data_IF_772387361229
#
_entry.id   IF_772387361229
#
_cell.length_a   1.000
_cell.length_b   1.000
_cell.length_c   1.000
_cell.angle_alpha   90.00
_cell.angle_beta   90.00
_cell.angle_gamma   90.00
#
_symmetry.space_group_name_H-M   'P 1'
#
loop_
_entity.id
_entity.type
_entity.pdbx_description
1 polymer ?
#
# COMPACT_ATOMS: atom_id res chain seq x y z
N UNK A 1 -72.89 -36.38 -49.33
CA UNK A 1 -73.04 -34.90 -49.76
C UNK A 1 -71.65 -33.95 -49.39
N UNK A 2 -71.69 -33.54 -51.43
CA UNK A 2 -70.56 -32.35 -51.47
C UNK A 2 -70.11 -31.64 -49.95
N UNK A 3 -68.87 -31.29 -50.37
CA UNK A 3 -67.58 -30.51 -51.85
C UNK A 3 -66.63 -30.43 -50.67
N UNK A 4 -65.34 -30.48 -51.19
CA UNK A 4 -64.37 -29.84 -52.13
C UNK A 4 -63.83 -28.77 -51.09
N UNK A 5 -62.36 -28.85 -51.09
CA UNK A 5 -61.78 -27.91 -50.28
C UNK A 5 -59.96 -27.71 -50.47
N UNK A 6 -59.38 -27.67 -51.89
CA UNK A 6 -58.08 -28.32 -52.18
C UNK A 6 -56.85 -27.49 -51.31
N UNK A 7 -55.78 -27.96 -52.05
CA UNK A 7 -54.22 -27.70 -50.62
C UNK A 7 -53.70 -26.23 -50.58
N UNK A 8 -53.01 -25.84 -49.91
CA UNK A 8 -52.11 -24.90 -49.63
C UNK A 8 -50.50 -26.00 -49.23
N UNK A 9 -49.79 -25.62 -50.12
CA UNK A 9 -48.80 -25.81 -49.74
C UNK A 9 -48.20 -24.84 -48.75
N UNK A 10 -47.04 -25.11 -48.15
CA UNK A 10 -46.20 -23.93 -47.82
C UNK A 10 -44.75 -24.28 -47.03
N UNK A 11 -43.63 -24.85 -47.53
CA UNK A 11 -42.46 -24.76 -46.94
C UNK A 11 -41.82 -25.47 -46.48
N UNK A 12 -40.65 -26.59 -46.68
CA UNK A 12 -39.78 -27.33 -45.84
C UNK A 12 -39.61 -26.76 -44.76
N UNK A 13 -39.88 -27.42 -43.29
CA UNK A 13 -39.72 -26.70 -42.11
C UNK A 13 -38.12 -26.45 -41.98
N UNK A 14 -37.54 -25.24 -42.01
CA UNK A 14 -36.39 -25.09 -42.09
C UNK A 14 -35.71 -26.03 -40.30
N UNK A 15 -34.99 -26.76 -40.14
CA UNK A 15 -34.12 -27.40 -38.89
C UNK A 15 -33.86 -26.74 -38.82
N UNK A 16 -34.04 -26.38 -37.60
CA UNK A 16 -33.41 -25.36 -36.21
C UNK A 16 -31.93 -25.95 -35.87
N UNK A 17 -31.16 -25.70 -36.59
CA UNK A 17 -29.60 -25.78 -36.82
C UNK A 17 -29.47 -25.26 -35.26
N UNK A 18 -29.17 -26.18 -34.41
CA UNK A 18 -28.76 -26.68 -33.12
C UNK A 18 -27.06 -26.35 -33.18
N UNK A 19 -27.22 -24.77 -32.79
CA UNK A 19 -25.85 -23.80 -32.88
C UNK A 19 -24.60 -24.69 -31.94
N UNK A 20 -23.69 -25.65 -32.30
CA UNK A 20 -22.77 -26.25 -31.83
C UNK A 20 -21.94 -25.36 -30.38
N UNK A 21 -22.34 -26.00 -29.16
CA UNK A 21 -21.54 -24.78 -27.95
C UNK A 21 -19.99 -25.39 -28.02
N UNK A 22 -19.49 -24.41 -29.49
CA UNK A 22 -18.23 -24.49 -29.11
C UNK A 22 -17.72 -23.34 -27.92
N UNK A 23 -17.14 -24.34 -27.10
CA UNK A 23 -16.44 -23.72 -25.78
C UNK A 23 -14.89 -23.03 -26.24
N UNK A 24 -14.95 -21.85 -26.55
CA UNK A 24 -13.78 -21.20 -26.65
C UNK A 24 -13.70 -20.44 -25.30
N UNK A 25 -12.37 -20.15 -24.62
CA UNK A 25 -12.53 -20.14 -23.64
C UNK A 25 -12.26 -18.96 -22.88
N UNK A 26 -12.38 -17.82 -23.40
CA UNK A 26 -13.10 -16.18 -22.66
C UNK A 26 -13.43 -15.58 -23.78
N UNK A 27 -14.20 -14.79 -23.12
CA UNK A 27 -14.79 -13.20 -24.25
C UNK A 27 -13.58 -12.48 -24.00
N UNK A 28 -13.17 -12.12 -24.82
CA UNK A 28 -11.84 -10.81 -25.16
C UNK A 28 -12.09 -9.39 -24.68
N UNK A 29 -13.15 -9.43 -24.36
CA UNK A 29 -13.42 -7.89 -23.67
C UNK A 29 -13.80 -8.33 -21.96
N UNK A 30 -14.19 -8.69 -21.48
CA UNK A 30 -14.14 -9.21 -19.92
C UNK A 30 -13.05 -10.12 -19.17
N UNK A 31 -12.49 -10.68 -20.10
CA UNK A 31 -11.44 -11.70 -19.81
C UNK A 31 -12.12 -12.87 -18.90
N UNK A 32 -13.23 -12.68 -18.64
CA UNK A 32 -14.19 -13.90 -17.72
C UNK A 32 -15.07 -14.85 -18.60
N UNK A 33 -15.11 -16.05 -17.75
CA UNK A 33 -15.99 -17.19 -17.99
C UNK A 33 -17.01 -16.51 -17.48
N UNK A 34 -18.74 -16.01 -18.00
CA UNK A 34 -19.76 -16.18 -17.92
C UNK A 34 -20.80 -17.01 -17.86
N UNK A 35 -22.02 -17.08 -17.20
CA UNK A 35 -22.77 -17.81 -17.30
C UNK A 35 -23.77 -17.88 -18.62
N UNK A 36 -23.07 -16.39 -19.41
CA UNK A 36 -23.73 -15.89 -20.74
C UNK A 36 -22.58 -16.54 -21.75
N UNK A 37 -23.76 -17.13 -22.81
CA UNK A 37 -23.06 -17.36 -23.91
C UNK A 37 -22.08 -16.71 -24.88
N UNK A 38 -20.93 -17.59 -24.95
CA UNK A 38 -19.95 -16.78 -25.69
C UNK A 38 -20.20 -16.44 -27.50
N UNK A 39 -20.09 -15.82 -28.17
CA UNK A 39 -19.93 -15.40 -29.67
C UNK A 39 -18.94 -15.06 -30.45
N UNK A 40 -18.52 -15.86 -31.42
CA UNK A 40 -17.66 -15.85 -32.16
C UNK A 40 -17.85 -14.38 -33.16
N UNK A 41 -16.81 -13.54 -33.63
CA UNK A 41 -16.90 -12.54 -34.34
C UNK A 41 -17.45 -13.10 -35.27
N UNK A 42 -17.78 -11.75 -36.34
CA UNK A 42 -18.14 -11.85 -37.57
C UNK A 42 -17.71 -10.66 -38.53
N UNK A 43 -16.89 -10.87 -39.26
CA UNK A 43 -16.30 -9.68 -39.95
C UNK A 43 -16.33 -8.41 -39.72
N UNK A 44 -18.08 -8.06 -40.20
CA UNK A 44 -18.61 -6.92 -39.48
C UNK A 44 -18.70 -6.75 -38.13
N UNK A 45 -18.47 -7.85 -37.02
CA UNK A 45 -18.62 -7.57 -36.10
C UNK A 45 -17.17 -6.89 -35.24
N UNK A 46 -16.16 -7.77 -36.34
CA UNK A 46 -14.56 -6.97 -36.00
C UNK A 46 -14.18 -6.13 -36.41
N UNK A 47 -14.91 -5.65 -37.37
CA UNK A 47 -14.25 -4.16 -37.91
C UNK A 47 -15.05 -3.18 -36.93
N UNK A 48 -16.35 -3.11 -36.36
CA UNK A 48 -17.28 -2.08 -35.70
C UNK A 48 -16.06 -2.21 -34.54
N UNK A 49 -16.13 -3.83 -33.64
CA UNK A 49 -14.96 -3.81 -32.66
C UNK A 49 -13.55 -3.07 -32.83
N UNK A 50 -12.61 -3.32 -33.81
CA UNK A 50 -11.89 -2.89 -33.84
C UNK A 50 -11.66 -1.63 -34.30
N UNK A 51 -12.69 -0.78 -34.88
CA UNK A 51 -13.22 0.74 -34.62
C UNK A 51 -13.60 1.50 -33.28
N UNK A 52 -13.87 0.62 -32.57
CA UNK A 52 -14.35 1.03 -30.82
C UNK A 52 -13.14 1.16 -29.98
N UNK A 53 -12.16 0.16 -30.07
CA UNK A 53 -11.11 -0.14 -29.43
C UNK A 53 -9.77 0.91 -29.93
N UNK A 54 -9.80 1.18 -30.95
CA UNK A 54 -9.10 2.35 -31.36
C UNK A 54 -9.69 3.42 -31.13
N UNK A 55 -10.85 4.36 -31.37
CA UNK A 55 -11.20 4.75 -30.20
C UNK A 55 -11.00 5.31 -28.94
N UNK A 56 -10.77 4.13 -28.09
CA UNK A 56 -11.08 3.85 -26.40
C UNK A 56 -9.51 3.39 -25.52
N UNK A 57 -8.79 3.20 -26.98
CA UNK A 57 -7.30 3.25 -26.52
C UNK A 57 -7.23 2.58 -24.98
N UNK A 58 -7.87 1.73 -24.76
CA UNK A 58 -7.96 1.03 -23.00
C UNK A 58 -6.99 0.00 -23.37
N UNK A 59 -7.20 -1.15 -22.28
CA UNK A 59 -6.42 -2.25 -21.80
C UNK A 59 -6.67 -3.49 -23.01
N UNK A 60 -7.60 -3.22 -23.99
CA UNK A 60 -8.29 -4.74 -25.17
C UNK A 60 -7.53 -3.98 -26.14
N UNK A 61 -6.74 -3.02 -26.49
CA UNK A 61 -5.88 -2.04 -27.53
C UNK A 61 -5.10 -2.44 -27.33
N UNK A 62 -4.45 -2.49 -26.09
CA UNK A 62 -3.10 -2.51 -25.72
C UNK A 62 -2.36 -4.27 -25.82
N UNK A 63 -3.45 -4.59 -25.10
CA UNK A 63 -3.37 -6.49 -25.28
C UNK A 63 -3.04 -7.04 -26.72
N UNK A 64 -4.05 -6.13 -27.89
CA UNK A 64 -4.54 -6.55 -28.71
C UNK A 64 -2.84 -6.19 -29.83
N UNK A 65 -2.29 -5.06 -29.11
CA UNK A 65 -0.88 -4.45 -30.17
C UNK A 65 0.50 -5.09 -28.96
N UNK A 66 0.31 -5.68 -28.41
CA UNK A 66 1.42 -6.32 -27.59
C UNK A 66 2.14 -7.16 -28.24
N UNK A 67 1.74 -7.86 -29.16
CA UNK A 67 2.29 -9.17 -30.26
C UNK A 67 2.18 -8.19 -31.46
N UNK A 68 2.03 -6.74 -31.35
CA UNK A 68 2.12 -6.47 -32.83
C UNK A 68 3.09 -5.12 -33.26
N UNK A 69 3.96 -4.25 -33.83
CA UNK A 69 4.19 -2.79 -34.00
C UNK A 69 3.28 -1.94 -34.15
N UNK A 70 2.12 -2.67 -35.18
CA UNK A 70 1.18 -1.10 -35.34
C UNK A 70 0.28 -2.15 -35.15
N UNK A 71 -1.06 -0.99 -34.41
CA UNK A 71 -2.43 -1.48 -34.63
C UNK A 71 -3.10 -1.68 -36.10
N UNK A 72 -2.29 -1.43 -37.27
CA UNK A 72 -2.78 -1.65 -38.45
C UNK A 72 -2.17 -3.13 -38.96
N UNK A 73 -0.96 -3.68 -38.52
CA UNK A 73 -0.90 -5.30 -38.30
C UNK A 73 -0.99 -6.00 -38.02
N UNK A 74 -2.57 -5.96 -37.15
CA UNK A 74 -3.63 -6.74 -36.43
C UNK A 74 -3.90 -7.54 -37.39
N UNK A 75 -3.79 -9.19 -37.66
CA UNK A 75 -4.36 -9.51 -38.85
C UNK A 75 -5.91 -10.32 -38.34
N UNK A 76 -6.83 -9.37 -39.23
CA UNK A 76 -8.23 -9.66 -39.27
C UNK A 76 -8.69 -10.57 -39.40
N UNK A 77 -8.05 -11.44 -40.42
CA UNK A 77 -8.70 -12.77 -40.31
C UNK A 77 -8.26 -13.71 -40.13
N UNK A 78 -7.25 -14.21 -39.06
CA UNK A 78 -6.95 -15.40 -38.84
C UNK A 78 -7.14 -15.04 -36.68
N UNK A 79 -7.60 -14.18 -36.45
CA UNK A 79 -7.73 -14.07 -34.80
C UNK A 79 -8.91 -14.76 -34.41
N UNK A 80 -9.61 -15.45 -34.17
CA UNK A 80 -10.55 -16.53 -33.73
C UNK A 80 -10.70 -15.68 -32.61
N UNK A 81 -11.69 -14.86 -32.15
CA UNK A 81 -12.14 -14.27 -30.87
C UNK A 81 -13.31 -14.17 -30.74
N UNK A 82 -13.71 -14.16 -29.44
CA UNK A 82 -15.12 -14.47 -28.78
C UNK A 82 -15.50 -13.57 -27.94
N UNK A 83 -16.86 -13.39 -28.19
CA UNK A 83 -17.42 -12.46 -26.66
C UNK A 83 -18.63 -12.46 -26.06
N UNK A 84 -19.07 -11.56 -24.69
CA UNK A 84 -20.35 -11.59 -24.53
C UNK A 84 -21.20 -10.66 -25.01
N UNK A 85 -22.51 -10.83 -25.77
CA UNK A 85 -23.80 -9.99 -26.19
C UNK A 85 -23.51 -8.83 -25.68
N UNK A 86 -23.58 -8.99 -24.47
CA UNK A 86 -23.79 -7.87 -22.98
C UNK A 86 -22.24 -6.99 -23.44
N UNK A 87 -21.68 -7.78 -23.22
CA UNK A 87 -20.31 -7.11 -23.59
C UNK A 87 -19.64 -6.05 -24.67
N UNK A 88 -19.69 -6.70 -26.03
CA UNK A 88 -19.76 -6.36 -27.27
C UNK A 88 -20.43 -4.56 -27.33
N UNK A 89 -22.28 -5.30 -26.95
CA UNK A 89 -22.91 -4.12 -26.73
C UNK A 89 -22.62 -2.92 -26.32
N UNK A 90 -22.44 -2.75 -24.79
CA UNK A 90 -21.82 -1.70 -23.99
C UNK A 90 -20.55 -1.14 -24.64
N UNK A 91 -19.65 -2.50 -25.37
CA UNK A 91 -17.84 -1.47 -25.57
C UNK A 91 -18.29 -1.22 -26.67
N UNK A 92 -18.86 -1.31 -28.20
CA UNK A 92 -19.03 -0.38 -28.70
C UNK A 92 -20.23 0.42 -29.42
N UNK A 93 -20.81 0.95 -28.01
CA UNK A 93 -21.95 1.94 -28.01
C UNK A 93 -21.31 3.42 -27.97
N UNK A 94 -21.80 4.06 -28.94
CA UNK A 94 -20.88 5.04 -29.26
C UNK A 94 -21.37 6.35 -28.28
N UNK A 95 -22.18 6.45 -27.42
CA UNK A 95 -22.61 6.73 -25.82
C UNK A 95 -21.63 6.65 -24.94
N UNK A 96 -20.99 5.32 -24.58
CA UNK A 96 -20.68 4.28 -23.62
C UNK A 96 -18.78 4.93 -24.65
N UNK A 97 -18.78 4.79 -25.58
CA UNK A 97 -17.42 5.65 -26.03
C UNK A 97 -16.99 6.96 -26.07
N UNK A 98 -18.25 7.76 -25.83
CA UNK A 98 -18.32 9.38 -26.10
C UNK A 98 -17.91 9.46 -24.07
N UNK A 99 -18.47 9.07 -23.61
CA UNK A 99 -18.78 9.29 -22.07
C UNK A 99 -17.22 8.42 -21.61
N UNK A 100 -16.25 7.66 -22.07
CA UNK A 100 -15.12 7.51 -21.75
C UNK A 100 -14.15 8.22 -22.17
N UNK A 101 -14.14 8.35 -23.30
CA UNK A 101 -13.05 9.62 -23.90
C UNK A 101 -13.23 10.96 -23.28
N UNK A 102 -14.90 11.44 -22.77
CA UNK A 102 -14.22 12.41 -21.69
C UNK A 102 -13.92 12.39 -20.29
N UNK A 103 -14.12 10.96 -19.86
CA UNK A 103 -13.57 10.93 -18.64
C UNK A 103 -11.93 10.64 -18.71
N UNK A 104 -11.52 10.31 -19.88
CA UNK A 104 -10.25 10.27 -20.16
C UNK A 104 -9.53 11.75 -20.18
N UNK A 105 -9.91 12.63 -20.93
CA UNK A 105 -9.64 13.84 -20.99
C UNK A 105 -9.74 14.79 -19.81
N UNK A 106 -10.86 14.42 -19.31
CA UNK A 106 -10.98 15.48 -17.80
C UNK A 106 -10.00 14.95 -17.06
N UNK A 107 -9.47 13.71 -16.76
CA UNK A 107 -8.32 13.07 -15.94
C UNK A 107 -6.88 13.55 -16.07
N UNK A 108 -6.70 13.76 -17.74
CA UNK A 108 -5.44 14.43 -18.18
C UNK A 108 -5.67 15.47 -17.54
N UNK A 109 -6.46 16.74 -17.29
CA UNK A 109 -6.63 17.77 -17.04
C UNK A 109 -6.69 18.44 -15.42
N UNK A 110 -6.99 16.88 -15.11
CA UNK A 110 -6.82 17.23 -13.23
C UNK A 110 -6.09 16.36 -12.57
N UNK A 111 -4.75 17.16 -12.31
CA UNK A 111 -3.32 16.29 -11.63
C UNK A 111 -3.46 15.13 -11.02
N UNK A 112 -4.21 13.80 -10.69
CA UNK A 112 -4.47 13.26 -9.81
C UNK A 112 -4.87 12.12 -11.02
N UNK A 113 -4.13 11.53 -11.28
CA UNK A 113 -3.64 10.29 -12.18
C UNK A 113 -4.70 8.92 -11.19
N UNK A 114 -6.00 8.96 -11.52
CA UNK A 114 -6.80 7.78 -10.91
C UNK A 114 -6.69 6.37 -12.36
N UNK A 115 -5.75 6.09 -12.65
CA UNK A 115 -5.88 4.76 -13.84
C UNK A 115 -7.39 3.65 -12.83
N UNK A 116 -8.25 3.53 -13.83
CA UNK A 116 -9.37 2.73 -13.08
C UNK A 116 -8.96 1.42 -13.42
N UNK A 117 -7.92 1.10 -13.67
CA UNK A 117 -7.58 -0.41 -13.84
C UNK A 117 -7.32 -0.67 -12.33
N UNK A 118 -7.11 -1.93 -12.01
CA UNK A 118 -7.22 -2.21 -10.69
C UNK A 118 -5.66 -1.86 -10.32
N UNK A 119 -5.73 -1.94 -8.89
CA UNK A 119 -4.26 -1.01 -8.71
C UNK A 119 -2.94 -2.22 -8.49
N UNK A 120 -3.39 -3.48 -8.93
CA UNK A 120 -2.33 -4.50 -9.16
C UNK A 120 -2.44 -4.92 -10.69
N UNK A 121 -2.95 -4.47 -11.17
CA UNK A 121 -2.50 -4.53 -12.52
C UNK A 121 -1.44 -4.11 -13.57
N UNK A 122 -0.36 -4.48 -13.98
CA UNK A 122 0.79 -4.61 -14.50
C UNK A 122 1.23 -3.62 -15.44
N UNK A 123 0.34 -3.55 -15.78
CA UNK A 123 -0.32 -2.15 -17.08
C UNK A 123 0.15 -0.60 -15.88
N UNK A 124 -0.63 -0.58 -15.28
CA UNK A 124 -0.31 0.61 -14.22
C UNK A 124 1.11 0.43 -13.08
N UNK A 125 1.13 -0.58 -12.46
CA UNK A 125 3.02 -0.69 -11.85
C UNK A 125 3.89 -0.02 -12.60
N UNK A 126 3.52 -0.21 -14.13
CA UNK A 126 4.44 -0.49 -15.27
C UNK A 126 4.70 1.43 -15.13
N UNK A 127 3.40 2.01 -15.56
CA UNK A 127 3.50 3.27 -16.09
C UNK A 127 3.77 4.14 -14.43
N UNK A 128 3.15 3.98 -13.42
CA UNK A 128 4.01 4.27 -12.11
C UNK A 128 5.53 4.20 -12.16
N UNK A 129 6.09 2.89 -12.39
CA UNK A 129 7.41 2.87 -12.37
C UNK A 129 8.39 3.87 -13.50
N UNK A 130 7.73 3.67 -14.68
CA UNK A 130 7.94 4.59 -15.60
C UNK A 130 8.33 6.37 -15.05
N UNK A 131 7.12 6.68 -14.48
CA UNK A 131 6.81 7.74 -14.14
C UNK A 131 7.73 8.37 -13.44
N UNK A 132 7.89 7.03 -12.37
CA UNK A 132 9.18 7.48 -11.06
C UNK A 132 10.46 7.73 -11.49
N UNK A 133 10.46 6.71 -12.71
CA UNK A 133 12.16 6.97 -13.42
C UNK A 133 12.13 8.28 -13.98
N UNK A 134 11.36 8.93 -14.87
CA UNK A 134 11.62 9.57 -15.53
C UNK A 134 11.75 11.05 -14.70
N UNK A 135 11.19 11.07 -13.26
CA UNK A 135 11.03 12.12 -12.31
C UNK A 135 12.19 12.35 -11.71
N UNK A 136 12.83 10.98 -11.41
CA UNK A 136 14.23 10.90 -11.26
C UNK A 136 15.64 11.53 -11.94
N UNK A 137 15.05 11.01 -13.42
CA UNK A 137 16.37 11.43 -14.34
C UNK A 137 16.25 13.11 -14.02
N UNK A 138 14.44 13.60 -14.54
CA UNK A 138 14.26 15.34 -14.53
C UNK A 138 15.23 15.99 -13.29
N UNK A 139 14.89 15.10 -11.94
CA UNK A 139 15.75 15.82 -11.00
C UNK A 139 16.91 15.36 -11.03
N UNK A 140 17.92 15.00 -12.15
CA UNK A 140 19.39 14.42 -12.13
C UNK A 140 19.71 13.44 -11.12
N UNK A 141 19.05 12.75 -10.73
CA UNK A 141 19.54 11.36 -9.65
C UNK A 141 19.72 9.88 -10.50
N UNK A 142 20.96 9.64 -10.07
CA UNK A 142 21.51 8.73 -10.95
C UNK A 142 20.96 7.19 -10.45
N UNK A 143 19.78 7.12 -9.17
CA UNK A 143 19.07 5.71 -9.30
C UNK A 143 17.37 6.57 -8.79
N UNK A 144 16.63 5.60 -9.45
CA UNK A 144 14.65 5.82 -9.15
C UNK A 144 14.61 4.82 -8.21
N UNK A 145 14.39 5.35 -6.99
CA UNK A 145 13.66 4.77 -5.21
C UNK A 145 12.36 4.75 -5.53
N UNK A 146 11.74 3.37 -6.02
CA UNK A 146 10.38 3.46 -5.35
C UNK A 146 9.96 2.22 -4.22
N UNK A 147 8.84 3.07 -4.06
CA UNK A 147 8.24 1.73 -2.40
C UNK A 147 7.17 1.20 -2.69
N UNK A 148 6.97 0.30 -2.49
CA UNK A 148 5.72 -0.87 -2.75
C UNK A 148 4.78 -1.12 -1.84
N UNK A 149 3.60 -1.51 -1.39
CA UNK A 149 2.71 -2.31 -0.59
C UNK A 149 3.08 -4.10 -1.29
N UNK A 150 3.22 -4.89 -0.57
CA UNK A 150 3.76 -6.36 -0.68
C UNK A 150 2.85 -6.25 -1.76
N UNK A 151 2.03 -6.58 -2.07
CA UNK A 151 1.30 -6.91 -3.13
C UNK A 151 2.03 -6.52 -4.45
N UNK A 152 1.79 -5.24 -4.63
CA UNK A 152 2.45 -4.22 -5.82
C UNK A 152 3.80 -4.52 -5.38
N UNK A 153 4.40 -4.87 -5.21
CA UNK A 153 5.84 -4.94 -5.09
C UNK A 153 6.50 -6.25 -5.48
N UNK A 154 5.70 -7.60 -5.07
CA UNK A 154 5.66 -8.70 -6.45
C UNK A 154 5.68 -7.83 -7.94
N UNK A 155 4.36 -6.92 -8.21
CA UNK A 155 3.94 -6.98 -9.21
C UNK A 155 5.16 -6.13 -9.85
N UNK A 156 5.60 -5.05 -9.55
CA UNK A 156 6.68 -4.38 -9.94
C UNK A 156 7.96 -5.59 -9.94
N UNK A 157 8.49 -6.17 -9.37
CA UNK A 157 9.46 -6.90 -9.62
C UNK A 157 9.48 -7.57 -10.85
N UNK A 158 8.12 -8.10 -11.02
CA UNK A 158 8.34 -9.04 -12.06
C UNK A 158 7.90 -7.99 -13.34
N UNK A 159 7.52 -6.92 -13.42
CA UNK A 159 7.36 -5.56 -14.06
C UNK A 159 8.75 -5.43 -14.45
N UNK A 160 10.15 -5.05 -13.25
CA UNK A 160 11.31 -5.03 -13.41
C UNK A 160 12.53 -6.05 -14.53
N UNK A 161 12.01 -6.94 -13.88
CA UNK A 161 12.92 -8.34 -14.39
C UNK A 161 12.37 -8.56 -16.33
N UNK A 162 10.99 -8.52 -16.48
CA UNK A 162 10.57 -8.49 -17.63
C UNK A 162 11.01 -7.41 -18.45
N UNK A 163 11.46 -6.32 -18.05
CA UNK A 163 12.38 -4.92 -18.81
C UNK A 163 13.51 -4.84 -17.67
N UNK A 164 14.52 -5.35 -18.00
CA UNK A 164 16.03 -5.02 -17.40
C UNK A 164 16.30 -3.50 -17.52
N UNK A 165 16.55 -3.48 -19.24
CA UNK A 165 17.11 -2.35 -19.49
C UNK A 165 16.70 -1.05 -19.65
N UNK A 166 14.94 -1.06 -18.98
CA UNK A 166 14.29 0.16 -18.89
C UNK A 166 14.56 0.40 -17.46
N UNK A 167 14.67 -0.26 -16.67
CA UNK A 167 14.43 -0.03 -14.92
C UNK A 167 15.93 -0.73 -14.17
N UNK A 168 17.04 -0.95 -14.98
CA UNK A 168 18.31 -1.38 -14.74
C UNK A 168 18.64 -0.67 -13.44
N UNK A 169 18.25 1.05 -13.59
CA UNK A 169 18.63 1.84 -12.53
C UNK A 169 17.34 1.98 -11.29
N UNK A 170 16.47 1.32 -11.36
CA UNK A 170 15.11 1.41 -10.31
C UNK A 170 15.82 0.71 -9.44
N UNK A 171 15.48 0.59 -8.13
CA UNK A 171 15.44 0.62 -6.96
C UNK A 171 13.89 0.27 -6.34
N UNK A 172 13.13 -1.13 -6.21
CA UNK A 172 12.19 -1.40 -5.74
C UNK A 172 12.53 -1.73 -3.93
N UNK A 173 12.02 -0.77 -3.37
CA UNK A 173 11.79 -1.59 -2.16
C UNK A 173 10.26 -1.66 -1.23
N UNK A 174 10.16 -2.75 -0.57
CA UNK A 174 8.95 -2.79 0.41
C UNK A 174 8.32 -1.71 1.20
N UNK A 175 7.59 -1.37 0.92
CA UNK A 175 6.94 -0.26 1.64
C UNK A 175 6.51 -0.66 3.61
N UNK A 176 7.14 0.06 4.27
CA UNK A 176 6.98 -0.32 5.68
C UNK A 176 5.73 0.17 6.19
N UNK A 177 5.07 0.62 5.87
CA UNK A 177 3.63 1.02 6.20
C UNK A 177 2.95 -0.26 6.70
N UNK A 178 2.86 -0.65 6.12
CA UNK A 178 1.77 -2.38 6.43
C UNK A 178 2.68 -3.17 7.45
N UNK A 179 4.08 -3.05 7.73
CA UNK A 179 4.71 -3.85 8.64
C UNK A 179 4.50 -3.30 10.04
N UNK A 180 4.95 -1.56 10.03
CA UNK A 180 4.65 -0.83 11.62
C UNK A 180 2.92 -0.87 11.77
N UNK A 181 2.06 -0.84 10.71
CA UNK A 181 0.49 -1.08 10.75
C UNK A 181 0.64 -2.69 11.61
N UNK A 182 0.83 -3.93 11.08
CA UNK A 182 1.25 -5.04 12.10
C UNK A 182 1.53 -5.02 13.24
N UNK A 183 2.86 -4.23 13.57
CA UNK A 183 3.20 -4.53 14.84
C UNK A 183 2.85 -3.49 15.78
N UNK A 184 1.99 -2.87 15.10
CA UNK A 184 0.76 -1.74 16.20
C UNK A 184 -0.39 -2.84 16.08
N UNK A 185 -0.73 -3.37 15.36
CA UNK A 185 -1.65 -4.50 15.78
C UNK A 185 -1.06 -5.60 16.40
N UNK A 186 0.35 -5.85 16.66
CA UNK A 186 0.27 -6.81 17.54
C UNK A 186 0.93 -6.85 19.33
N UNK A 187 0.83 -5.23 19.13
CA UNK A 187 0.62 -4.62 20.54
C UNK A 187 -0.79 -4.84 21.10
N UNK A 188 -1.50 -4.40 20.68
CA UNK A 188 -3.10 -4.22 20.53
C UNK A 188 -3.58 -6.28 20.67
N UNK A 189 -2.90 -7.04 20.13
CA UNK A 189 -3.13 -8.57 20.55
C UNK A 189 -2.94 -8.66 21.99
N UNK A 190 -1.40 -8.20 22.07
CA UNK A 190 -0.54 -8.52 23.26
C UNK A 190 -1.70 -8.06 24.61
N UNK A 191 -2.29 -7.06 24.58
CA UNK A 191 -2.35 -6.13 25.69
C UNK A 191 -3.93 -5.37 25.74
N UNK A 192 -4.28 -5.32 24.47
CA UNK A 192 -5.89 -4.88 24.60
C UNK A 192 -6.80 -5.74 25.96
N UNK A 193 -6.86 -7.17 26.18
CA UNK A 193 -7.73 -7.69 27.05
C UNK A 193 -6.50 -8.08 28.03
N UNK A 194 -5.22 -7.52 28.45
CA UNK A 194 -4.77 -7.12 29.57
C UNK A 194 -5.04 -5.86 30.45
N UNK A 195 -5.98 -5.34 30.10
CA UNK A 195 -6.17 -3.83 30.32
C UNK A 195 -5.63 -2.28 29.41
N UNK A 196 -5.33 -2.79 28.62
CA UNK A 196 -4.72 -1.52 27.50
C UNK A 196 -5.99 -1.22 26.74
N UNK A 197 -7.29 -2.05 26.65
CA UNK A 197 -8.38 -1.12 25.73
C UNK A 197 -9.10 -0.48 27.21
N UNK A 198 -9.46 -0.91 28.31
CA UNK A 198 -10.26 -0.86 29.36
C UNK A 198 -9.20 1.23 29.40
N UNK A 199 -8.09 0.63 30.07
CA UNK A 199 -6.90 2.46 30.23
C UNK A 199 -7.33 3.09 29.24
N UNK A 200 -7.41 2.78 27.93
CA UNK A 200 -8.03 3.92 26.97
C UNK A 200 -8.93 4.42 27.05
N UNK A 201 -10.19 4.01 27.58
CA UNK A 201 -11.44 4.28 27.31
C UNK A 201 -11.95 4.68 28.33
N UNK A 202 -11.75 4.24 29.37
CA UNK A 202 -11.55 4.71 30.63
C UNK A 202 -11.35 6.06 31.35
N UNK A 203 -9.94 5.91 30.96
CA UNK A 203 -9.03 7.30 31.28
C UNK A 203 -9.99 8.65 30.05
N UNK A 204 -10.64 8.32 29.16
CA UNK A 204 -11.54 9.24 28.24
C UNK A 204 -10.87 9.41 27.08
N UNK A 205 -9.73 8.83 26.59
CA UNK A 205 -9.03 9.43 25.51
C UNK A 205 -9.45 8.98 24.57
N UNK A 206 -9.85 7.62 24.31
CA UNK A 206 -10.52 7.39 23.15
C UNK A 206 -12.04 6.79 23.40
N UNK A 207 -12.73 6.88 22.89
CA UNK A 207 -14.28 5.68 22.68
C UNK A 207 -14.09 4.32 22.55
N UNK A 208 -14.68 3.63 22.89
CA UNK A 208 -14.59 2.08 23.05
C UNK A 208 -14.19 1.14 21.61
N UNK A 209 -15.19 1.88 20.40
CA UNK A 209 -15.13 1.48 19.25
C UNK A 209 -13.49 1.98 18.40
N UNK A 210 -13.20 2.86 18.86
CA UNK A 210 -11.67 3.95 18.32
C UNK A 210 -10.81 3.07 18.95
N UNK A 211 -10.54 2.88 20.26
CA UNK A 211 -10.00 2.10 21.03
C UNK A 211 -9.63 0.59 20.34
N UNK A 212 -10.65 -0.17 20.02
CA UNK A 212 -10.61 -1.23 19.34
C UNK A 212 -10.19 -1.12 17.44
N UNK A 213 -10.52 -0.43 16.77
CA UNK A 213 -10.06 -0.10 15.90
C UNK A 213 -8.35 0.27 15.75
N UNK A 214 -8.11 0.79 16.61
CA UNK A 214 -6.94 1.31 16.64
C UNK A 214 -6.07 -0.01 16.85
N UNK A 215 -6.28 -0.61 18.31
CA UNK A 215 -5.34 -2.13 18.88
C UNK A 215 -5.71 -3.15 17.78
N UNK A 216 -6.35 -2.72 16.84
CA UNK A 216 -6.44 -3.54 15.41
C UNK A 216 -5.75 -3.07 14.31
N UNK A 217 -4.74 -2.48 14.76
CA UNK A 217 -3.91 -1.79 13.38
C UNK A 217 -4.75 -1.31 12.44
N UNK A 218 -5.91 -0.72 12.51
CA UNK A 218 -6.79 -0.28 11.47
C UNK A 218 -6.82 1.50 11.31
N UNK A 219 -6.29 1.69 12.24
CA UNK A 219 -5.82 3.49 12.66
C UNK A 219 -5.01 4.02 13.26
N UNK A 220 -3.49 4.18 12.25
CA UNK A 220 -2.53 4.14 12.61
C UNK A 220 -2.20 5.05 13.11
N UNK A 221 -2.24 6.37 12.93
CA UNK A 221 -2.06 7.67 13.42
C UNK A 221 -2.77 7.91 14.76
N UNK A 222 -3.64 7.07 15.02
CA UNK A 222 -4.48 7.34 16.74
C UNK A 222 -3.95 5.90 17.25
N UNK A 223 -3.43 5.38 17.12
CA UNK A 223 -2.57 4.14 17.41
C UNK A 223 -0.84 4.55 17.80
N UNK A 224 -0.26 5.41 16.78
CA UNK A 224 1.09 5.80 17.13
C UNK A 224 0.45 6.75 18.81
N UNK A 225 -0.65 7.99 18.38
CA UNK A 225 -0.67 8.73 19.96
C UNK A 225 -1.10 7.97 20.77
N UNK A 226 -1.80 7.01 20.86
CA UNK A 226 -2.65 6.33 21.60
C UNK A 226 -1.78 5.47 22.76
N UNK A 227 -0.48 4.66 22.09
CA UNK A 227 0.61 4.00 22.50
C UNK A 227 1.94 5.37 23.02
N UNK A 228 2.41 5.85 22.19
CA UNK A 228 2.91 7.15 23.27
C UNK A 228 2.69 7.75 24.17
N UNK A 229 0.89 7.69 24.21
CA UNK A 229 0.37 8.61 25.77
C UNK A 229 0.62 7.47 26.62
N UNK A 230 0.27 6.45 26.34
CA UNK A 230 0.70 5.06 27.25
C UNK A 230 1.75 4.74 27.74
N UNK A 231 2.50 5.05 27.12
CA UNK A 231 4.18 4.68 27.26
C UNK A 231 4.76 5.69 27.95
N UNK A 232 3.84 7.30 28.02
CA UNK A 232 4.49 8.29 29.03
C UNK A 232 3.65 8.04 30.32
N UNK A 233 2.85 7.69 30.21
CA UNK A 233 2.01 7.26 31.79
C UNK A 233 2.81 6.62 32.58
N UNK A 234 3.39 4.97 32.00
CA UNK A 234 3.82 3.75 32.28
C UNK A 234 5.28 4.52 32.81
N UNK A 235 5.89 5.11 31.92
CA UNK A 235 7.99 5.63 31.85
C UNK A 235 7.06 6.74 34.20
N UNK A 236 6.22 7.53 33.54
CA UNK A 236 5.59 8.69 34.83
C UNK A 236 5.56 7.61 36.12
N UNK A 237 4.91 6.50 36.09
CA UNK A 237 4.40 5.26 36.88
C UNK A 237 6.01 4.89 37.38
N UNK A 238 7.10 4.17 36.43
CA UNK A 238 8.39 3.34 36.83
C UNK A 238 9.14 4.73 37.07
N UNK A 239 9.26 5.85 37.12
CA UNK A 239 10.25 6.56 37.06
C UNK A 239 9.51 6.65 39.25
N UNK A 240 8.26 7.24 39.15
CA UNK A 240 7.64 7.28 40.66
C UNK A 240 8.45 5.92 41.37
N UNK A 241 7.72 5.02 41.04
CA UNK A 241 8.82 3.47 41.59
C UNK A 241 9.83 3.91 41.22
N UNK A 242 10.81 4.08 40.81
CA UNK A 242 12.49 3.91 41.12
C UNK A 242 12.53 4.91 41.83
N UNK A 243 12.02 6.42 42.12
CA UNK A 243 12.97 6.92 43.16
C UNK A 243 12.50 6.64 44.33
N UNK A 244 11.08 6.15 44.75
CA UNK A 244 10.51 5.48 46.27
C UNK A 244 11.56 4.04 46.18
N UNK A 245 12.00 3.30 45.60
CA UNK A 245 12.81 2.13 45.63
C UNK A 245 14.72 2.37 46.15
N UNK A 246 15.01 3.95 45.42
CA UNK A 246 15.69 4.14 45.46
C UNK A 246 16.51 5.17 46.93
N UNK A 247 15.33 5.54 47.10
CA UNK A 247 14.93 6.08 48.80
C UNK A 247 14.92 4.91 49.50
N UNK A 248 14.13 4.02 49.58
CA UNK A 248 13.78 2.72 50.48
C UNK A 248 15.29 1.87 51.49
N UNK A 249 16.21 2.24 49.94
CA UNK A 249 17.41 1.35 49.52
C UNK A 249 18.63 2.10 50.06
N UNK A 250 18.48 3.39 50.29
CA UNK A 250 19.60 4.51 50.43
C UNK A 250 20.25 4.60 48.91
N UNK A 251 19.85 4.39 47.89
CA UNK A 251 20.47 4.72 46.86
C UNK A 251 20.33 6.28 46.00
N UNK A 252 19.63 6.54 46.93
CA UNK A 252 19.09 7.90 45.91
C UNK A 252 20.22 9.00 46.34
N UNK A 253 21.00 9.20 47.35
CA UNK A 253 22.18 9.79 47.78
C UNK A 253 23.68 9.00 47.00
N UNK A 254 22.95 8.28 46.70
CA UNK A 254 24.29 7.86 45.76
C UNK A 254 24.39 8.14 44.13
N UNK A 255 23.10 8.59 43.40
CA UNK A 255 22.86 9.11 42.27
C UNK A 255 23.99 10.63 42.13
N UNK A 256 25.32 10.37 41.12
CA UNK A 256 26.20 11.95 40.91
C UNK A 256 25.32 12.65 40.84
N UNK A 257 25.32 13.72 41.23
CA UNK A 257 24.98 14.96 41.17
C UNK A 257 25.09 15.57 39.78
N UNK A 258 26.14 14.91 38.75
CA UNK A 258 26.13 15.39 37.56
C UNK A 258 25.30 14.68 36.74
N UNK A 259 24.66 13.69 37.08
CA UNK A 259 23.31 13.54 36.47
C UNK A 259 22.01 14.46 36.46
N UNK A 260 21.94 14.63 37.89
CA UNK A 260 20.53 15.36 37.95
C UNK A 260 20.89 16.69 37.46
N UNK A 261 22.34 17.34 37.09
CA UNK A 261 22.49 18.86 36.42
C UNK A 261 22.61 18.01 35.00
N UNK A 262 22.69 17.34 34.71
CA UNK A 262 22.68 16.80 33.20
C UNK A 262 20.83 16.73 32.81
N UNK A 263 20.58 16.30 33.92
CA UNK A 263 18.65 16.16 33.41
C UNK A 263 17.97 17.47 33.42
N UNK A 264 18.78 18.10 34.40
CA UNK A 264 17.94 19.48 34.41
C UNK A 264 18.25 20.02 32.95
N UNK A 265 19.48 20.27 32.67
CA UNK A 265 20.20 20.70 31.38
C UNK A 265 19.21 20.38 30.18
N UNK A 266 19.32 18.99 29.93
CA UNK A 266 18.16 18.59 29.13
C UNK A 266 17.07 18.93 29.09
N UNK A 267 16.28 19.09 30.74
CA UNK A 267 14.93 19.62 30.43
C UNK A 267 14.54 21.10 30.07
N UNK A 268 15.75 21.75 30.37
CA UNK A 268 15.48 23.10 29.90
C UNK A 268 15.72 23.40 28.42
N UNK A 269 16.42 22.60 28.02
CA UNK A 269 16.93 22.94 26.91
C UNK A 269 15.64 22.16 25.73
N UNK A 270 14.85 21.23 26.24
CA UNK A 270 13.36 20.71 25.79
C UNK A 270 12.50 22.20 25.54
N UNK A 271 12.18 22.64 27.13
CA UNK A 271 11.42 23.46 26.99
C UNK A 271 11.66 24.92 26.18
N UNK A 272 12.54 25.55 26.04
CA UNK A 272 13.73 26.17 25.37
C UNK A 272 13.66 26.07 23.83
N UNK A 273 13.02 24.65 23.49
CA UNK A 273 13.46 24.36 22.11
C UNK A 273 14.97 24.73 21.35
N UNK A 274 16.31 24.60 22.25
CA UNK A 274 17.36 24.42 21.94
C UNK A 274 18.06 23.03 20.98
N UNK A 275 18.94 23.21 19.84
CA UNK A 275 19.42 22.75 19.32
C UNK A 275 20.43 21.85 19.93
N UNK A 276 20.97 22.25 21.09
CA UNK A 276 21.82 21.49 21.77
C UNK A 276 21.11 20.37 22.77
N UNK A 277 20.02 20.19 22.16
CA UNK A 277 18.94 18.87 23.19
C UNK A 277 19.94 17.23 22.69
N UNK A 278 20.30 17.14 21.43
CA UNK A 278 20.63 15.69 20.83
C UNK A 278 22.36 15.62 21.78
N UNK A 279 23.18 16.08 22.24
CA UNK A 279 24.11 16.39 22.79
C UNK A 279 24.20 15.96 24.12
N UNK A 280 23.34 17.03 25.05
CA UNK A 280 22.71 16.55 26.09
C UNK A 280 22.11 14.92 26.55
N UNK A 281 21.51 14.98 25.52
CA UNK A 281 20.95 13.83 25.53
C UNK A 281 21.96 12.23 25.68
N UNK A 282 23.13 12.50 24.69
CA UNK A 282 23.75 11.41 24.53
C UNK A 282 24.84 11.50 26.08
N UNK A 283 24.95 12.25 26.90
CA UNK A 283 25.54 12.75 27.97
C UNK A 283 24.24 12.26 29.10
N UNK A 284 23.26 12.28 29.13
CA UNK A 284 22.41 11.84 29.84
C UNK A 284 22.37 10.33 29.84
N UNK A 285 22.32 9.90 28.32
CA UNK A 285 22.08 8.22 28.33
C UNK A 285 23.77 7.32 29.13
N UNK A 286 24.55 8.30 28.67
CA UNK A 286 25.69 7.85 28.81
C UNK A 286 25.75 7.73 30.86
N UNK A 287 25.34 8.60 30.99
CA UNK A 287 25.58 8.49 33.09
C UNK A 287 24.19 7.63 33.59
N UNK A 288 22.92 7.10 33.06
CA UNK A 288 22.44 6.46 33.20
C UNK A 288 22.34 5.26 33.10
N UNK A 289 23.36 5.01 31.93
CA UNK A 289 24.40 3.49 32.06
C UNK A 289 25.04 3.12 32.82
N UNK A 290 25.86 4.36 33.47
CA UNK A 290 26.77 3.90 34.02
C UNK A 290 26.43 3.96 35.78
N UNK A 291 25.61 4.56 35.81
CA UNK A 291 25.16 4.68 37.64
C UNK A 291 23.52 3.90 37.77
N UNK A 292 22.49 4.28 36.71
CA UNK A 292 21.15 4.19 37.33
C UNK A 292 20.67 2.95 36.79
N UNK A 293 21.37 2.32 35.30
CA UNK A 293 20.91 0.94 34.49
C UNK A 293 21.14 -0.14 35.26
N UNK A 294 21.67 -0.56 36.36
CA UNK A 294 21.75 -1.44 37.42
C UNK A 294 20.89 -1.64 38.19
N UNK A 295 20.24 -0.24 38.72
CA UNK A 295 19.73 -0.22 39.69
C UNK A 295 17.70 -0.10 39.16
N UNK A 296 17.96 0.28 37.82
CA UNK A 296 16.25 0.41 37.42
C UNK A 296 16.44 -1.76 36.51
N UNK A 297 17.22 -2.34 36.36
CA UNK A 297 17.41 -3.91 36.42
C UNK A 297 16.59 -4.76 37.50
N UNK A 298 17.69 -4.12 38.23
CA UNK A 298 16.84 -4.66 39.60
C UNK A 298 15.86 -4.28 39.74
N UNK A 299 15.27 -3.02 40.47
CA UNK A 299 14.01 -3.05 40.05
C UNK A 299 12.88 -3.57 38.85
N UNK A 300 13.59 -3.56 37.76
CA UNK A 300 12.60 -4.50 36.45
C UNK A 300 13.01 -5.86 37.24
N UNK A 301 13.56 -6.40 37.62
CA UNK A 301 13.67 -8.27 37.49
C UNK A 301 12.53 -8.46 39.14
N UNK A 302 13.03 -7.43 40.11
CA UNK A 302 12.41 -7.92 41.41
C UNK A 302 10.80 -7.06 41.23
N UNK A 303 10.20 -6.75 40.12
CA UNK A 303 9.21 -6.43 39.68
C UNK A 303 8.39 -7.36 38.68
N UNK A 304 9.25 -8.52 38.28
CA UNK A 304 8.71 -9.39 37.13
C UNK A 304 7.36 -9.35 37.79
N UNK A 305 6.05 -9.29 36.73
CA UNK A 305 5.68 -9.97 35.77
C UNK A 305 5.89 -8.16 34.49
N UNK A 306 5.70 -8.74 33.19
CA UNK A 306 6.07 -7.86 31.90
C UNK A 306 7.63 -8.07 31.84
N UNK A 307 7.88 -8.68 30.58
CA UNK A 307 8.80 -8.66 29.80
C UNK A 307 9.13 -7.87 28.68
N UNK A 308 7.78 -7.14 27.73
CA UNK A 308 7.32 -6.66 26.55
C UNK A 308 8.34 -5.03 26.34
N UNK A 309 8.91 -4.49 27.33
CA UNK A 309 8.54 -3.15 27.46
C UNK A 309 9.70 -2.08 26.23
N UNK A 310 11.01 -3.18 26.69
CA UNK A 310 12.17 -2.47 25.69
C UNK A 310 12.51 -3.15 24.56
N UNK A 311 11.50 -3.68 23.71
CA UNK A 311 11.36 -4.04 22.50
C UNK A 311 10.98 -2.86 21.81
N UNK A 312 9.59 -1.91 21.70
CA UNK A 312 9.30 -0.45 21.56
C UNK A 312 10.60 0.32 21.66
N UNK A 313 11.60 1.05 22.54
CA UNK A 313 12.79 1.97 22.20
C UNK A 313 13.02 1.60 21.09
N UNK A 314 13.72 0.54 21.05
CA UNK A 314 14.81 -0.06 19.87
C UNK A 314 14.06 -0.26 18.50
N UNK A 315 13.08 -0.32 18.66
CA UNK A 315 12.04 -0.38 17.14
C UNK A 315 11.58 0.93 16.59
N UNK A 316 11.12 2.13 17.67
CA UNK A 316 10.99 3.61 17.04
C UNK A 316 12.35 4.25 16.91
N UNK A 317 13.47 3.94 17.67
CA UNK A 317 14.92 4.40 17.50
C UNK A 317 15.34 4.17 16.11
N UNK A 318 15.66 2.92 15.48
CA UNK A 318 15.96 2.03 14.39
C UNK A 318 15.22 3.04 12.90
N UNK A 319 13.92 3.22 13.53
CA UNK A 319 13.16 4.18 12.42
C UNK A 319 13.35 5.78 12.21
N UNK A 320 13.97 6.59 12.78
CA UNK A 320 14.17 7.99 13.04
C UNK A 320 15.58 7.62 12.25
N UNK A 321 16.70 7.02 12.48
CA UNK A 321 17.47 6.93 12.02
C UNK A 321 17.17 6.63 10.05
N UNK A 322 16.05 6.07 9.48
CA UNK A 322 15.87 6.38 8.13
C UNK A 322 14.94 7.47 7.81
N UNK A 323 14.71 8.30 8.46
CA UNK A 323 14.42 9.63 7.84
C UNK A 323 15.29 10.44 8.57
N UNK A 324 16.66 10.75 7.47
CA UNK A 324 16.69 12.32 7.39
C UNK A 324 17.02 12.09 5.64
N UNK A 325 16.20 12.28 4.50
CA UNK A 325 16.82 12.67 2.98
C UNK A 325 17.35 14.01 3.26
N UNK A 326 18.36 14.12 4.09
CA UNK A 326 19.17 15.78 3.85
C UNK A 326 20.28 15.77 4.47
N UNK A 327 21.10 15.06 4.23
CA UNK A 327 22.39 15.15 4.72
C UNK A 327 23.63 14.30 3.64
N UNK A 328 23.70 14.46 2.16
CA UNK A 328 24.37 13.70 1.28
C UNK A 328 24.97 15.26 0.22
N UNK A 329 25.56 15.85 1.04
CA UNK A 329 26.31 16.89 -0.33
C UNK A 329 27.56 17.46 -0.05
N UNK A 330 28.24 17.11 1.20
CA UNK A 330 29.76 17.44 1.06
C UNK A 330 30.52 15.80 1.75
N UNK A 331 30.95 15.35 0.57
CA UNK A 331 32.07 14.24 1.16
C UNK A 331 32.38 13.38 -0.16
N UNK A 332 32.10 14.01 -1.28
CA UNK A 332 32.54 13.42 -2.83
C UNK A 332 33.64 14.26 -3.71
N UNK A 333 34.51 15.19 -3.11
CA UNK A 333 35.34 15.54 -3.57
C UNK A 333 36.77 15.49 -2.87
N UNK A 334 37.38 14.73 -2.87
CA UNK A 334 38.68 14.17 -3.23
C UNK A 334 39.14 12.53 -2.55
N UNK A 335 38.95 12.04 -3.94
CA UNK A 335 39.63 10.74 -3.51
C UNK A 335 39.54 10.12 -5.28
#
# INVERSE_FOLDING_TARGET
MAQQGSPLKLGPSCAKRMKPSLVLEKCIICQKSSNETVVLFTNNSKSRFFAAVGKRKDDIYMNLISEYDSFSDIPNESLEMVYHKSCYKSYTSEHNIAVFTKRQNDALAGGSIQDNSKPNDMATVYTAMKKCLDMSNEAGQDFAIQTFDQQLYAIAQQVKWSKPDIFNRHILRLGGFHSLSCFLASIGKLWADGGLRDLLVDSGVYAGNTAELMLNGKEFNRAVRGFTLVFEALQVLFISAFIHWCRTFDYFDQIPSAFWNVLLEFHTSICDQTDQAPEIKTRLEKLFEDHLMFCAQYLFISTQKIQSILLIDHLMYVNERYAPLDTVKDNILDQ
#
